data_IF_954941252388
#
_entry.id   IF_954941252388
#
_cell.length_a   1.000
_cell.length_b   1.000
_cell.length_c   1.000
_cell.angle_alpha   90.00
_cell.angle_beta   90.00
_cell.angle_gamma   90.00
#
_symmetry.space_group_name_H-M   'P 1'
#
loop_
_entity.id
_entity.type
_entity.pdbx_description
1 polymer ?
#
# COMPACT_ATOMS: atom_id res chain seq x y z
N UNK A 1 -11.45 -32.83 27.16
CA UNK A 1 -10.48 -31.84 27.80
C UNK A 1 -9.08 -31.84 27.99
N UNK A 2 -8.04 -31.98 26.71
CA UNK A 2 -7.06 -31.98 26.83
C UNK A 2 -5.85 -30.97 27.11
N UNK A 3 -5.05 -30.26 27.96
CA UNK A 3 -4.40 -29.20 28.15
C UNK A 3 -3.39 -29.33 27.01
N UNK A 4 -3.37 -28.11 26.34
CA UNK A 4 -2.52 -28.13 24.69
C UNK A 4 -1.57 -27.61 25.27
N UNK A 5 -0.47 -28.99 25.10
CA UNK A 5 0.91 -28.78 24.75
C UNK A 5 1.35 -27.60 24.10
N UNK A 6 2.30 -26.78 24.44
CA UNK A 6 2.69 -25.75 23.51
C UNK A 6 3.31 -26.55 22.32
N UNK A 7 2.94 -26.25 21.34
CA UNK A 7 3.67 -27.02 20.02
C UNK A 7 5.03 -26.38 19.78
N UNK A 8 5.98 -26.61 20.26
CA UNK A 8 7.46 -25.65 20.07
C UNK A 8 7.83 -26.53 18.49
N UNK A 9 7.45 -25.18 17.92
CA UNK A 9 7.59 -24.93 16.58
C UNK A 9 8.89 -24.77 16.46
N UNK A 10 9.80 -25.16 15.99
CA UNK A 10 11.45 -24.92 16.00
C UNK A 10 11.70 -24.13 14.88
N UNK A 11 10.98 -23.66 14.22
CA UNK A 11 10.75 -22.45 13.24
C UNK A 11 11.26 -21.01 13.84
N UNK A 12 10.51 -20.94 14.85
CA UNK A 12 10.62 -19.68 15.62
C UNK A 12 11.48 -19.38 16.29
N UNK A 13 12.49 -17.96 15.86
CA UNK A 13 13.85 -17.56 16.79
C UNK A 13 13.44 -17.59 17.99
N UNK A 14 14.40 -17.56 19.61
CA UNK A 14 13.93 -17.01 20.04
C UNK A 14 13.80 -15.81 20.57
N UNK A 15 14.09 -15.26 19.67
CA UNK A 15 14.07 -13.72 20.10
C UNK A 15 12.64 -13.01 19.08
N UNK A 16 12.09 -13.87 18.31
CA UNK A 16 10.51 -13.33 18.40
C UNK A 16 9.74 -12.44 18.79
N UNK A 17 9.32 -11.44 18.30
CA UNK A 17 8.28 -10.10 18.54
C UNK A 17 7.04 -10.31 18.03
N UNK A 18 6.31 -10.30 18.94
CA UNK A 18 4.87 -9.90 18.19
C UNK A 18 4.68 -8.80 17.27
N UNK A 19 4.33 -8.51 16.24
CA UNK A 19 4.23 -7.59 15.12
C UNK A 19 3.21 -6.76 15.82
N UNK A 20 3.42 -5.56 15.86
CA UNK A 20 2.77 -4.09 16.01
C UNK A 20 1.25 -4.01 15.15
N UNK A 21 0.24 -3.95 16.03
CA UNK A 21 -1.34 -4.43 15.23
C UNK A 21 -1.16 -3.56 14.42
N UNK A 22 -0.81 -2.20 13.79
CA UNK A 22 -0.98 -1.43 12.78
C UNK A 22 -0.24 -2.16 11.69
N UNK A 23 0.71 -3.25 11.57
CA UNK A 23 1.47 -3.67 10.71
C UNK A 23 0.16 -4.85 9.70
N UNK A 24 -0.61 -5.46 10.48
CA UNK A 24 -1.55 -6.50 9.57
C UNK A 24 -2.81 -5.21 9.37
N UNK A 25 -2.69 -4.23 9.89
CA UNK A 25 -3.67 -3.44 9.10
C UNK A 25 -3.83 -2.97 8.03
N UNK A 26 -2.36 -2.16 8.05
CA UNK A 26 -1.37 -1.87 7.25
C UNK A 26 -2.03 -2.59 5.91
N UNK A 27 -1.23 -4.29 5.76
CA UNK A 27 -1.72 -4.93 5.29
C UNK A 27 -2.89 -5.33 4.54
N UNK A 28 -4.44 -5.15 5.15
CA UNK A 28 -5.29 -5.74 4.96
C UNK A 28 -5.93 -4.02 4.63
N UNK A 29 -5.34 -2.96 4.91
CA UNK A 29 -5.55 -1.42 3.84
C UNK A 29 -5.38 -1.90 2.02
N UNK A 30 -4.16 -2.26 1.78
CA UNK A 30 -3.47 -2.48 1.07
C UNK A 30 -3.98 -3.23 0.07
N UNK A 31 -4.63 -4.49 0.11
CA UNK A 31 -5.45 -5.53 -0.57
C UNK A 31 -6.64 -4.77 -0.40
N UNK A 32 -7.26 -4.50 0.77
CA UNK A 32 -8.51 -3.77 0.84
C UNK A 32 -8.77 -2.47 -0.81
N UNK A 33 -7.54 -1.63 -1.05
CA UNK A 33 -8.16 -0.91 -1.87
C UNK A 33 -7.86 -1.11 -2.98
N UNK A 34 -7.10 -2.80 -3.47
CA UNK A 34 -6.79 -3.25 -4.75
C UNK A 34 -8.42 -3.78 -5.08
N UNK A 35 -8.59 -4.58 -3.86
CA UNK A 35 -10.40 -5.21 -4.22
C UNK A 35 -11.27 -4.30 -4.39
N UNK A 36 -11.27 -3.47 -3.86
CA UNK A 36 -12.98 -2.44 -3.25
C UNK A 36 -13.46 -2.40 -4.76
N UNK A 37 -12.51 -1.61 -5.90
CA UNK A 37 -13.36 -1.45 -7.34
C UNK A 37 -13.91 -2.72 -7.72
N UNK A 38 -12.98 -3.95 -7.39
CA UNK A 38 -14.06 -5.11 -8.16
C UNK A 38 -15.28 -5.50 -7.59
N UNK A 39 -15.42 -5.54 -6.35
CA UNK A 39 -16.37 -5.32 -5.22
C UNK A 39 -17.31 -4.83 -5.86
N UNK A 40 -17.39 -3.34 -5.80
CA UNK A 40 -18.11 -2.31 -6.80
C UNK A 40 -19.15 -2.72 -7.67
N UNK A 41 -18.12 -3.21 -8.74
CA UNK A 41 -18.65 -3.90 -9.76
C UNK A 41 -19.19 -4.90 -9.63
N UNK A 42 -18.70 -5.97 -9.31
CA UNK A 42 -19.65 -7.11 -9.22
C UNK A 42 -21.15 -6.70 -8.35
N UNK A 43 -21.25 -6.08 -7.31
CA UNK A 43 -22.04 -5.11 -6.52
C UNK A 43 -23.49 -4.92 -8.00
N UNK A 44 -22.68 -3.86 -8.54
CA UNK A 44 -23.04 -2.51 -9.55
C UNK A 44 -23.95 -3.84 -10.63
N UNK A 45 -22.91 -4.84 -11.04
CA UNK A 45 -23.75 -5.83 -12.22
C UNK A 45 -24.59 -6.70 -11.71
N UNK A 46 -24.34 -7.10 -10.58
CA UNK A 46 -25.90 -8.39 -9.89
C UNK A 46 -26.87 -7.57 -9.96
N UNK A 47 -26.66 -6.68 -9.41
CA UNK A 47 -28.02 -5.75 -8.63
C UNK A 47 -29.36 -5.36 -10.13
N UNK A 48 -27.95 -4.87 -11.06
CA UNK A 48 -28.64 -4.64 -12.81
C UNK A 48 -29.18 -5.96 -13.49
N UNK A 49 -28.27 -6.87 -13.09
CA UNK A 49 -28.54 -7.96 -14.13
C UNK A 49 -29.21 -8.95 -13.67
N UNK A 50 -29.78 -9.06 -12.38
CA UNK A 50 -30.40 -9.82 -11.69
C UNK A 50 -31.92 -9.06 -11.87
N UNK A 51 -32.03 -7.70 -11.94
CA UNK A 51 -33.51 -6.95 -11.49
C UNK A 51 -33.36 -6.70 -10.19
N UNK A 52 -33.13 -7.03 -9.33
CA UNK A 52 -33.72 -6.90 -7.73
C UNK A 52 -33.80 -5.98 -7.12
N UNK A 53 -32.48 -4.85 -7.88
CA UNK A 53 -32.47 -3.30 -6.84
C UNK A 53 -31.88 -2.42 -7.73
N UNK A 54 -32.35 -1.19 -7.57
CA UNK A 54 -31.31 -0.45 -8.40
C UNK A 54 -30.82 0.75 -7.11
N UNK A 55 -30.08 0.73 -6.12
CA UNK A 55 -29.37 1.18 -5.36
C UNK A 55 -28.22 2.08 -6.39
N UNK A 56 -28.46 3.44 -5.69
CA UNK A 56 -27.06 4.54 -6.40
C UNK A 56 -26.50 3.90 -6.20
N UNK A 57 -25.40 4.34 -7.10
CA UNK A 57 -23.74 3.80 -7.05
C UNK A 57 -23.31 4.46 -6.16
N UNK A 58 -23.58 5.60 -5.18
CA UNK A 58 -22.89 6.15 -4.61
C UNK A 58 -23.13 5.33 -2.73
N UNK A 59 -24.30 4.89 -3.03
CA UNK A 59 -24.86 3.97 -2.04
C UNK A 59 -23.88 2.89 -1.62
N UNK A 60 -23.46 1.69 -3.05
CA UNK A 60 -23.17 0.75 -3.00
C UNK A 60 -21.52 1.30 -2.90
N UNK A 61 -20.79 2.08 -3.04
CA UNK A 61 -19.57 2.77 -2.96
C UNK A 61 -19.23 2.85 -1.14
N UNK A 62 -20.33 3.90 -1.02
CA UNK A 62 -20.20 4.55 0.55
C UNK A 62 -20.18 2.59 1.65
N UNK A 63 -21.49 1.96 1.15
CA UNK A 63 -21.60 0.85 1.78
C UNK A 63 -20.18 0.03 1.48
N UNK A 64 -19.59 -0.75 0.74
CA UNK A 64 -18.43 -1.08 0.41
C UNK A 64 -17.26 -0.37 1.08
N UNK A 65 -16.99 0.69 1.03
CA UNK A 65 -16.35 1.47 2.02
C UNK A 65 -16.15 1.00 3.18
N UNK A 66 -17.53 1.30 3.78
CA UNK A 66 -17.67 0.65 5.44
C UNK A 66 -17.65 -0.54 5.51
N UNK A 67 -18.50 -1.49 4.97
CA UNK A 67 -18.21 -2.83 5.05
C UNK A 67 -16.64 -3.22 4.64
N UNK A 68 -15.83 -3.06 4.13
CA UNK A 68 -14.49 -3.35 4.18
C UNK A 68 -13.57 -2.55 5.82
N UNK A 69 -14.20 -1.50 6.14
CA UNK A 69 -13.69 -0.68 7.37
C UNK A 69 -13.75 -1.84 8.56
N UNK A 70 -14.54 -2.02 8.47
CA UNK A 70 -15.61 -3.14 9.85
C UNK A 70 -14.93 -4.56 9.50
N UNK A 71 -14.71 -5.30 8.26
CA UNK A 71 -14.06 -6.34 7.58
C UNK A 71 -12.44 -6.38 8.15
N UNK A 72 -11.51 -5.20 8.02
CA UNK A 72 -10.14 -5.23 8.28
C UNK A 72 -10.12 -5.53 10.06
N UNK A 73 -11.02 -4.56 10.77
CA UNK A 73 -11.17 -4.78 12.07
C UNK A 73 -11.41 -6.42 12.88
N UNK A 74 -12.48 -6.72 11.90
CA UNK A 74 -12.73 -8.14 12.50
C UNK A 74 -12.07 -9.09 11.92
N UNK A 75 -10.88 -9.20 10.69
CA UNK A 75 -10.03 -9.95 10.52
C UNK A 75 -8.57 -10.05 11.14
N UNK A 76 -7.96 -8.75 11.49
CA UNK A 76 -7.44 -8.20 12.44
C UNK A 76 -7.70 -9.28 13.86
N UNK A 77 -9.02 -8.51 14.44
CA UNK A 77 -9.22 -9.20 15.66
C UNK A 77 -9.40 -10.73 15.92
N UNK A 78 -9.40 -11.41 14.43
CA UNK A 78 -9.71 -12.94 14.38
C UNK A 78 -8.11 -13.57 14.43
N UNK A 79 -7.37 -12.74 14.03
CA UNK A 79 -6.01 -13.44 13.51
C UNK A 79 -4.99 -13.49 14.65
N UNK A 80 -5.21 -12.24 15.80
CA UNK A 80 -4.42 -11.87 16.35
C UNK A 80 -3.82 -13.25 17.67
N UNK A 81 -5.35 -13.81 17.98
CA UNK A 81 -5.03 -14.84 19.32
C UNK A 81 -4.29 -16.41 18.20
N UNK A 82 -4.26 -16.40 16.86
CA UNK A 82 -3.38 -17.77 16.38
C UNK A 82 -2.16 -16.91 16.39
N UNK A 83 -1.52 -15.49 16.10
CA UNK A 83 -0.61 -15.28 15.62
C UNK A 83 0.33 -15.38 17.50
N UNK A 84 -0.50 -15.29 18.28
CA UNK A 84 0.42 -14.81 19.66
C UNK A 84 0.05 -15.97 20.48
N UNK A 85 -0.72 -17.36 19.90
CA UNK A 85 -0.49 -18.48 20.53
C UNK A 85 0.46 -19.27 19.86
N UNK A 86 0.58 -19.57 18.25
CA UNK A 86 1.57 -19.96 17.50
C UNK A 86 3.06 -19.28 17.48
N UNK A 87 3.13 -18.34 17.89
CA UNK A 87 4.34 -17.15 17.33
C UNK A 87 4.55 -16.87 16.49
N UNK A 88 3.96 -17.05 14.96
CA UNK A 88 4.39 -16.80 13.86
C UNK A 88 3.59 -15.97 13.28
N UNK A 89 4.26 -15.30 12.67
CA UNK A 89 3.58 -14.11 11.52
C UNK A 89 2.70 -14.49 10.64
N UNK A 90 2.94 -15.55 9.96
CA UNK A 90 2.32 -16.57 9.49
C UNK A 90 1.61 -17.70 9.90
N UNK A 91 0.90 -18.38 10.43
CA UNK A 91 0.92 -19.54 11.67
C UNK A 91 0.36 -20.76 10.24
N UNK A 92 -0.84 -19.85 9.60
CA UNK A 92 -1.09 -20.85 8.22
C UNK A 92 -1.77 -21.83 8.62
N UNK A 93 -2.67 -22.54 8.27
CA UNK A 93 -3.67 -23.79 8.55
C UNK A 93 -5.49 -23.46 8.34
N UNK A 94 -5.94 -24.34 8.16
CA UNK A 94 -7.65 -23.94 7.74
C UNK A 94 -7.89 -23.75 9.03
N UNK A 95 -7.59 -23.53 10.52
CA UNK A 95 -8.53 -22.84 11.48
C UNK A 95 -8.23 -21.09 11.24
N UNK A 96 -6.71 -21.09 10.94
CA UNK A 96 -6.57 -19.82 10.77
C UNK A 96 -7.19 -18.62 9.20
N UNK A 97 -7.20 -20.00 8.07
CA UNK A 97 -7.70 -19.56 7.00
C UNK A 97 -9.55 -19.18 6.99
N UNK A 98 -10.05 -20.66 7.47
CA UNK A 98 -11.58 -20.13 7.59
C UNK A 98 -11.94 -19.21 8.55
N UNK A 99 -11.49 -19.21 9.71
CA UNK A 99 -12.08 -18.37 11.12
C UNK A 99 -11.99 -16.99 10.65
N UNK A 100 -10.96 -15.91 10.22
CA UNK A 100 -11.10 -14.61 9.32
C UNK A 100 -12.27 -14.85 8.23
N UNK A 101 -12.11 -15.34 7.92
CA UNK A 101 -13.09 -15.55 6.54
C UNK A 101 -14.75 -16.00 6.88
N UNK A 102 -15.02 -16.56 7.92
CA UNK A 102 -16.16 -16.43 8.39
C UNK A 102 -16.61 -15.80 9.03
N UNK A 103 -16.04 -14.92 9.86
CA UNK A 103 -15.96 -14.23 10.84
C UNK A 103 -16.53 -11.99 9.77
N UNK A 104 -15.49 -12.50 9.03
CA UNK A 104 -15.65 -11.47 7.66
C UNK A 104 -16.62 -11.52 7.45
N UNK A 105 -17.20 -12.64 6.75
CA UNK A 105 -18.38 -12.88 6.14
C UNK A 105 -19.81 -12.91 6.97
N UNK A 106 -19.79 -13.11 7.95
CA UNK A 106 -20.71 -12.75 8.85
C UNK A 106 -21.09 -11.51 9.20
N UNK A 107 -20.06 -10.62 9.51
CA UNK A 107 -19.85 -8.96 9.52
C UNK A 107 -20.16 -8.55 8.16
N UNK A 108 -20.08 -9.01 7.26
CA UNK A 108 -20.43 -8.49 6.08
C UNK A 108 -22.38 -8.78 5.60
N UNK A 109 -22.86 -9.83 6.25
CA UNK A 109 -23.78 -9.90 5.71
C UNK A 109 -24.86 -9.23 6.95
N UNK A 110 -24.34 -8.76 8.48
CA UNK A 110 -24.69 -8.61 8.87
C UNK A 110 -25.46 -6.58 9.01
N UNK A 111 -23.90 -6.07 8.11
CA UNK A 111 -23.60 -4.43 8.36
C UNK A 111 -24.56 -4.44 6.71
N UNK A 112 -23.99 -5.12 5.82
CA UNK A 112 -25.06 -5.01 4.40
C UNK A 112 -26.32 -4.52 4.35
N UNK A 113 -26.93 -5.62 5.43
CA UNK A 113 -28.65 -5.60 5.73
C UNK A 113 -29.13 -4.06 6.32
N UNK A 114 -28.14 -3.81 7.18
CA UNK A 114 -28.19 -2.26 7.67
C UNK A 114 -27.89 -1.33 6.64
N UNK A 115 -27.05 -1.10 5.91
CA UNK A 115 -26.41 0.11 4.83
C UNK A 115 -27.48 -0.22 3.55
N UNK A 116 -27.88 -1.43 2.94
CA UNK A 116 -28.46 -1.16 2.01
C UNK A 116 -30.13 -2.13 1.93
N UNK A 117 -31.20 -2.00 1.64
CA UNK A 117 -32.64 -2.28 1.56
C UNK A 117 -32.44 -3.49 0.64
N UNK A 118 -33.03 -4.70 0.91
CA UNK A 118 -33.76 -5.52 0.29
C UNK A 118 -32.69 -6.29 -0.83
N UNK A 119 -32.78 -6.68 -1.47
CA UNK A 119 -31.34 -7.82 -2.19
C UNK A 119 -30.40 -6.99 -2.74
N UNK A 120 -30.17 -5.51 -2.60
CA UNK A 120 -29.18 -4.97 -2.81
C UNK A 120 -27.95 -5.27 -1.57
N UNK A 121 -28.33 -5.67 -0.58
CA UNK A 121 -27.57 -6.11 0.77
C UNK A 121 -27.26 -7.29 0.28
N UNK A 122 -27.92 -8.18 0.19
CA UNK A 122 -27.26 -9.58 -0.48
C UNK A 122 -26.12 -9.58 -1.69
N UNK A 123 -26.65 -8.51 -2.19
CA UNK A 123 -25.63 -8.72 -3.88
C UNK A 123 -24.25 -8.36 -3.12
N UNK A 124 -24.83 -6.95 -2.10
CA UNK A 124 -23.05 -6.27 -1.62
C UNK A 124 -22.07 -7.32 -0.54
N UNK A 125 -23.24 -8.00 0.11
CA UNK A 125 -22.35 -9.10 0.75
C UNK A 125 -21.81 -9.86 0.29
N UNK A 126 -22.46 -10.66 -0.68
CA UNK A 126 -22.05 -11.83 -1.75
C UNK A 126 -20.34 -11.76 -2.26
N UNK A 127 -20.95 -10.45 -2.83
CA UNK A 127 -20.06 -9.90 -4.04
C UNK A 127 -18.53 -9.76 -2.81
N UNK A 128 -18.60 -9.48 -1.94
CA UNK A 128 -17.66 -9.18 -0.98
C UNK A 128 -17.15 -10.47 -0.50
N UNK A 129 -17.90 -11.13 0.01
CA UNK A 129 -17.81 -12.35 0.08
C UNK A 129 -17.14 -13.23 -0.98
N UNK A 130 -16.97 -13.39 -1.74
CA UNK A 130 -16.93 -14.43 -3.10
C UNK A 130 -15.73 -13.76 -3.37
N UNK A 131 -15.67 -12.34 -3.45
CA UNK A 131 -13.90 -12.03 -3.52
C UNK A 131 -12.81 -12.02 -2.61
N UNK A 132 -13.43 -12.31 -1.07
CA UNK A 132 -12.37 -12.80 -0.42
C UNK A 132 -12.52 -14.23 -0.52
N UNK A 133 -13.17 -14.93 -0.94
CA UNK A 133 -13.29 -16.37 -1.14
C UNK A 133 -12.09 -16.54 -2.23
N UNK A 134 -12.06 -15.96 -3.15
CA UNK A 134 -11.40 -15.89 -4.05
C UNK A 134 -9.44 -15.61 -3.78
N UNK A 135 -9.72 -14.58 -3.15
CA UNK A 135 -8.44 -13.76 -2.46
C UNK A 135 -7.66 -14.89 -1.68
N UNK A 136 -8.33 -15.47 -0.64
CA UNK A 136 -7.97 -16.76 0.47
C UNK A 136 -7.44 -18.02 -0.61
N UNK A 137 -8.62 -18.24 -1.90
CA UNK A 137 -8.13 -19.43 -2.63
C UNK A 137 -6.57 -18.94 -3.15
N UNK A 138 -6.55 -17.94 -3.51
CA UNK A 138 -5.45 -17.33 -4.26
C UNK A 138 -3.99 -17.02 -3.72
N UNK A 139 -4.06 -17.04 -2.45
CA UNK A 139 -2.99 -16.12 -1.51
C UNK A 139 -2.90 -17.98 -0.27
N UNK A 140 -3.70 -19.23 -0.93
CA UNK A 140 -3.63 -20.44 0.16
C UNK A 140 -3.65 -19.88 1.76
N UNK A 141 -4.24 -19.13 1.90
CA UNK A 141 -3.84 -19.11 3.72
C UNK A 141 -4.23 -20.19 4.59
N UNK A 142 -4.28 -21.71 3.89
CA UNK A 142 -4.50 -22.78 4.66
C UNK A 142 -3.07 -23.13 4.38
N UNK A 143 -2.03 -22.63 3.86
CA UNK A 143 -0.80 -23.43 4.20
C UNK A 143 0.18 -22.70 4.77
N UNK A 144 1.10 -23.65 5.59
CA UNK A 144 1.57 -22.75 6.61
C UNK A 144 2.47 -21.79 5.72
N UNK A 145 2.70 -20.26 6.47
CA UNK A 145 3.44 -19.19 5.96
C UNK A 145 4.81 -19.44 5.64
N UNK A 146 5.52 -18.73 4.86
CA UNK A 146 6.92 -18.30 5.02
C UNK A 146 7.49 -17.86 6.41
N UNK A 147 8.61 -18.45 7.02
CA UNK A 147 8.95 -17.88 8.39
C UNK A 147 9.72 -16.47 7.96
N UNK A 148 9.73 -15.80 9.01
CA UNK A 148 10.18 -13.86 9.31
C UNK A 148 11.54 -14.14 8.21
N UNK A 149 12.51 -15.40 8.37
CA UNK A 149 13.27 -15.22 7.80
C UNK A 149 13.87 -15.54 6.10
N UNK A 150 12.78 -16.62 5.78
CA UNK A 150 12.82 -16.47 4.24
C UNK A 150 11.90 -15.53 3.47
N UNK A 151 11.14 -15.15 4.93
CA UNK A 151 10.40 -13.70 4.09
C UNK A 151 11.13 -12.60 4.02
N UNK A 152 12.27 -12.31 4.32
CA UNK A 152 13.28 -11.22 4.57
C UNK A 152 14.62 -11.50 3.22
N UNK A 153 14.75 -12.98 3.71
CA UNK A 153 15.23 -13.68 2.07
C UNK A 153 14.55 -12.97 0.68
N UNK A 154 13.54 -13.32 0.53
CA UNK A 154 12.93 -13.29 -0.38
C UNK A 154 12.44 -11.67 -0.70
N UNK A 155 12.63 -10.93 0.20
CA UNK A 155 12.28 -9.21 -0.01
C UNK A 155 13.53 -8.91 -0.55
N UNK A 156 14.82 -9.43 0.07
CA UNK A 156 16.32 -8.33 -0.16
C UNK A 156 16.21 -9.27 -1.61
N UNK A 157 16.12 -10.54 -2.31
CA UNK A 157 16.37 -10.74 -3.39
C UNK A 157 15.34 -9.97 -4.28
N UNK A 158 14.01 -9.32 -4.04
CA UNK A 158 12.81 -8.85 -4.64
C UNK A 158 13.20 -7.20 -5.19
N UNK A 159 14.55 -6.52 -3.65
CA UNK A 159 14.79 -5.74 -3.63
C UNK A 159 15.79 -5.57 -4.93
N UNK A 160 16.47 -6.19 -4.58
CA UNK A 160 17.86 -6.12 -5.41
C UNK A 160 17.33 -6.68 -6.82
N UNK A 161 16.50 -6.87 -7.39
CA UNK A 161 15.54 -7.28 -8.58
C UNK A 161 15.29 -6.30 -9.35
N UNK A 162 14.85 -5.26 -8.48
CA UNK A 162 13.88 -4.16 -8.26
C UNK A 162 15.26 -3.08 -8.80
N UNK A 163 16.01 -3.09 -8.07
CA UNK A 163 17.16 -2.04 -8.45
C UNK A 163 18.35 -2.55 -9.52
N UNK A 164 18.45 -3.94 -9.80
CA UNK A 164 18.70 -4.00 -11.43
C UNK A 164 17.91 -3.65 -12.30
N UNK A 165 17.09 -3.84 -12.10
CA UNK A 165 15.84 -3.29 -13.17
C UNK A 165 15.78 -1.58 -13.82
N UNK A 166 16.06 -1.01 -12.40
CA UNK A 166 15.72 -0.15 -12.44
C UNK A 166 17.37 1.43 -12.41
N UNK A 167 18.08 0.37 -12.53
CA UNK A 167 19.72 0.69 -12.35
C UNK A 167 19.86 1.59 -13.98
N UNK A 168 20.04 1.14 -15.14
CA UNK A 168 19.67 2.07 -16.17
C UNK A 168 18.85 3.20 -16.24
N UNK A 169 18.05 3.36 -16.00
CA UNK A 169 16.97 4.04 -15.46
C UNK A 169 17.35 5.66 -14.77
N UNK A 170 17.85 4.68 -13.78
CA UNK A 170 18.35 5.83 -12.53
C UNK A 170 19.70 6.30 -12.84
N UNK A 171 20.91 5.64 -13.92
CA UNK A 171 21.98 6.21 -14.58
C UNK A 171 21.89 7.27 -15.33
N UNK A 172 20.95 6.92 -15.96
CA UNK A 172 20.24 8.35 -17.18
C UNK A 172 19.75 9.58 -16.36
N UNK A 173 18.67 9.37 -15.76
CA UNK A 173 18.51 10.46 -14.78
C UNK A 173 19.53 10.84 -14.35
N UNK A 174 20.36 10.09 -13.50
CA UNK A 174 21.23 11.06 -12.91
C UNK A 174 22.11 11.76 -14.18
N UNK A 175 22.50 11.06 -15.37
CA UNK A 175 23.57 11.54 -16.27
C UNK A 175 22.54 12.82 -16.49
N UNK A 176 21.48 13.14 -16.80
CA UNK A 176 20.67 14.26 -17.13
C UNK A 176 20.49 15.40 -16.45
N UNK A 177 20.33 15.05 -14.95
CA UNK A 177 20.67 16.14 -13.73
C UNK A 177 21.86 16.83 -13.93
N UNK A 178 23.31 15.80 -13.82
CA UNK A 178 24.32 16.53 -13.89
C UNK A 178 24.65 17.32 -15.08
N UNK A 179 23.97 16.98 -16.21
CA UNK A 179 24.16 17.85 -17.31
C UNK A 179 23.37 19.38 -16.87
N UNK A 180 22.40 18.72 -16.49
CA UNK A 180 21.68 20.40 -16.21
C UNK A 180 22.50 21.10 -14.90
N UNK A 181 22.89 20.54 -14.29
CA UNK A 181 23.70 20.88 -13.21
C UNK A 181 25.11 21.65 -13.99
N UNK A 182 25.70 21.11 -14.29
CA UNK A 182 26.84 21.88 -15.77
C UNK A 182 26.38 23.12 -16.15
N UNK A 183 25.22 22.68 -16.41
CA UNK A 183 24.63 23.81 -17.58
C UNK A 183 24.16 25.60 -16.66
N UNK A 184 23.90 24.76 -15.61
CA UNK A 184 23.12 25.89 -14.34
C UNK A 184 24.89 27.08 -14.01
N UNK A 185 25.96 25.76 -13.82
CA UNK A 185 26.84 26.50 -13.65
C UNK A 185 27.83 27.44 -15.00
N UNK A 186 27.63 26.92 -16.01
CA UNK A 186 28.02 27.45 -17.36
C UNK A 186 27.78 29.10 -17.37
N UNK A 187 26.21 28.90 -17.38
CA UNK A 187 25.42 29.96 -17.76
C UNK A 187 25.96 31.01 -16.61
N UNK A 188 25.72 30.96 -15.33
CA UNK A 188 26.65 31.60 -13.67
C UNK A 188 27.89 32.30 -14.44
N UNK A 189 28.82 31.51 -15.43
CA UNK A 189 30.41 32.72 -15.19
C UNK A 189 29.97 33.22 -16.28
N UNK A 190 29.06 32.67 -17.25
CA UNK A 190 29.07 33.59 -18.57
C UNK A 190 28.25 35.09 -17.98
N UNK A 191 27.55 34.50 -17.25
CA UNK A 191 26.54 36.19 -16.35
C UNK A 191 27.58 37.06 -15.75
N UNK A 192 28.13 36.28 -14.73
CA UNK A 192 29.83 37.28 -13.98
C UNK A 192 30.30 37.82 -14.86
N UNK A 193 30.88 36.82 -16.14
CA UNK A 193 31.82 37.65 -17.24
C UNK A 193 31.15 38.72 -17.89
N UNK A 194 29.50 38.81 -17.88
CA UNK A 194 29.58 39.67 -18.53
C UNK A 194 28.49 40.81 -17.76
N UNK A 195 28.86 40.79 -17.23
CA UNK A 195 28.41 41.87 -15.39
C UNK A 195 29.97 42.70 -15.22
N UNK A 196 31.16 42.00 -15.08
CA UNK A 196 32.48 42.61 -15.17
C UNK A 196 32.58 43.44 -16.58
N UNK A 197 32.61 42.87 -17.56
CA UNK A 197 32.79 43.38 -18.81
C UNK A 197 32.00 44.92 -19.04
N UNK A 198 30.12 45.07 -18.63
CA UNK A 198 29.97 45.91 -18.41
C UNK A 198 29.95 47.05 -17.52
N UNK A 199 30.60 46.47 -16.28
CA UNK A 199 31.14 47.16 -15.16
C UNK A 199 32.67 48.01 -15.41
N UNK A 200 33.38 47.17 -16.48
CA UNK A 200 34.66 48.05 -17.13
C UNK A 200 33.98 49.05 -18.39
N UNK A 201 33.17 48.52 -19.02
CA UNK A 201 32.64 50.24 -20.18
C UNK A 201 32.15 50.90 -19.43
N UNK A 202 31.22 50.64 -17.69
CA UNK A 202 31.13 51.74 -17.25
C UNK A 202 32.08 53.06 -16.31
N UNK A 203 33.35 52.53 -16.53
CA UNK A 203 34.71 52.68 -15.98
C UNK A 203 35.26 53.59 -16.71
N UNK A 204 34.91 54.23 -18.04
CA UNK A 204 35.76 55.06 -18.94
C UNK A 204 35.10 56.61 -18.59
N UNK A 205 35.18 57.33 -17.72
CA UNK A 205 34.75 58.49 -17.66
C UNK A 205 35.05 59.31 -16.29
N UNK A 206 36.30 58.80 -15.36
CA UNK A 206 36.29 59.60 -14.47
C UNK A 206 37.79 60.24 -14.37
N UNK A 207 38.35 60.36 -15.48
CA UNK A 207 39.87 61.06 -15.17
C UNK A 207 40.22 61.80 -16.25
N UNK A 208 38.88 62.84 -16.53
CA UNK A 208 39.51 63.80 -16.93
C UNK A 208 38.61 65.37 -16.37
N UNK A 209 38.51 65.25 -14.93
CA UNK A 209 38.13 66.96 -14.13
C UNK A 209 39.33 67.66 -13.93
N UNK A 210 39.50 68.07 -15.41
CA UNK A 210 39.91 69.56 -15.28
C UNK A 210 40.33 70.68 -13.86
N UNK A 211 41.51 70.61 -13.21
CA UNK A 211 41.49 71.51 -12.23
C UNK A 211 41.59 72.74 -12.91
N UNK A 212 40.34 73.91 -12.62
CA UNK A 212 40.44 75.49 -12.33
C UNK A 212 40.90 75.81 -11.44
N UNK A 213 41.56 76.75 -11.86
CA UNK A 213 42.12 78.26 -11.41
C UNK A 213 43.33 78.18 -10.74
N UNK A 214 43.98 78.71 -10.73
CA UNK A 214 45.19 79.78 -10.30
C UNK A 214 45.88 80.21 -11.34
#
# INVERSE_FOLDING_TARGET
>A
MSAGEPVDDDRTPPTWEAPPIWAPVAGHISVAFLKMPLVVLICFASTRILGFANPALSAIIGGTILLTAVNICVTVATERPFVLRRRSSVPGGWGFALAPWLAGAISAFALAGVLLPGPASLALASAMTVVEAVELAWSRAWRPGDTDAEFHEKWVAFRELTKETFAPDVADVRHRLDERAMDGYRRKIAEREAQRARHEEQEPDEGDRSPRDA
#
